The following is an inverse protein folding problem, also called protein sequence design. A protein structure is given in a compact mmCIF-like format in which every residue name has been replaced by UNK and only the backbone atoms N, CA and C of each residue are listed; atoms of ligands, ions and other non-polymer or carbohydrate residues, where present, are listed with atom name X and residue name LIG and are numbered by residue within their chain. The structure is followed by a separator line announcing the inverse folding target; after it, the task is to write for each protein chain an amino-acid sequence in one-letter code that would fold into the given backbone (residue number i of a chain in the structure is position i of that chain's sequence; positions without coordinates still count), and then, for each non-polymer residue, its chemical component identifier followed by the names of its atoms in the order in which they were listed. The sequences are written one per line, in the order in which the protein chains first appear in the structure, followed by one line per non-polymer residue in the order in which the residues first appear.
data_IF_756556973757
#
_entry.id   IF_756556973757
#
_cell.length_a   1.000
_cell.length_b   1.000
_cell.length_c   1.000
_cell.angle_alpha   90.00
_cell.angle_beta   90.00
_cell.angle_gamma   90.00
#
_symmetry.space_group_name_H-M   'P 1'
#
loop_
_entity.id
_entity.type
_entity.pdbx_description
1 polymer ?
#
# COMPACT_ATOMS: atom_id res chain seq x y z
N UNK A 1 18.70 16.32 6.76
CA UNK A 1 17.66 16.38 5.37
C UNK A 1 18.18 14.39 5.99
N UNK A 2 16.39 13.63 5.91
CA UNK A 2 16.02 12.77 6.16
C UNK A 2 16.45 11.67 5.18
N UNK A 3 16.99 11.80 4.08
CA UNK A 3 17.01 11.04 2.49
C UNK A 3 17.93 11.13 2.03
N UNK A 4 19.32 10.29 2.22
CA UNK A 4 20.28 10.38 1.32
C UNK A 4 19.76 9.14 0.16
N UNK A 5 19.78 9.34 -1.08
CA UNK A 5 19.18 8.57 -2.17
C UNK A 5 20.62 8.10 -2.88
N UNK A 6 21.14 6.86 -2.65
CA UNK A 6 22.11 5.86 -3.15
C UNK A 6 21.67 5.25 -4.38
N UNK A 7 22.16 5.88 -6.04
CA UNK A 7 21.38 4.63 -6.98
C UNK A 7 22.04 5.41 -7.98
N UNK A 8 21.09 4.59 -9.03
CA UNK A 8 20.92 4.94 -10.66
C UNK A 8 19.61 5.93 -10.45
N UNK A 9 19.51 7.45 -10.37
CA UNK A 9 18.12 7.82 -10.69
C UNK A 9 17.51 7.11 -11.46
N UNK A 10 15.97 7.31 -11.32
CA UNK A 10 15.29 6.43 -12.11
C UNK A 10 14.22 8.37 -12.77
N UNK A 11 14.55 8.66 -13.71
CA UNK A 11 13.98 10.17 -14.26
C UNK A 11 12.38 10.13 -14.36
N UNK A 12 11.58 9.03 -14.24
CA UNK A 12 10.27 8.71 -13.87
C UNK A 12 10.10 8.29 -12.39
N UNK A 13 11.07 8.47 -11.50
CA UNK A 13 10.43 8.01 -9.91
C UNK A 13 10.94 9.60 -9.14
N UNK A 14 9.45 10.00 -8.63
CA UNK A 14 9.70 11.27 -7.94
C UNK A 14 9.37 10.45 -6.06
N UNK A 15 10.42 11.25 -5.31
CA UNK A 15 10.20 10.66 -3.69
C UNK A 15 9.79 12.15 -3.35
N UNK A 16 8.77 11.61 -2.84
CA UNK A 16 7.81 12.96 -1.79
C UNK A 16 7.09 12.27 -0.86
N UNK A 17 7.98 13.28 0.50
CA UNK A 17 7.20 12.78 2.03
C UNK A 17 6.29 13.11 2.49
N UNK A 18 5.57 11.69 2.82
CA UNK A 18 4.36 11.81 4.15
C UNK A 18 2.61 12.66 3.25
N UNK A 19 2.52 12.71 2.54
CA UNK A 19 1.29 13.23 1.94
C UNK A 19 0.90 12.78 0.51
N UNK A 20 -0.06 12.31 0.40
CA UNK A 20 -0.97 11.71 -0.73
C UNK A 20 -1.58 12.38 -1.33
N UNK A 21 -2.29 13.62 -0.92
CA UNK A 21 -2.60 14.68 -1.60
C UNK A 21 -2.42 15.39 -2.35
N UNK A 22 -1.10 15.65 -2.48
CA UNK A 22 -0.27 16.20 -3.55
C UNK A 22 -0.52 14.88 -5.52
N UNK A 23 -0.96 14.01 -5.24
CA UNK A 23 -1.50 12.97 -5.91
C UNK A 23 -2.76 13.19 -6.23
N UNK A 24 -3.86 13.63 -6.02
CA UNK A 24 -5.06 14.77 -5.99
C UNK A 24 -4.92 15.53 -7.04
N UNK A 25 -3.50 16.65 -7.11
CA UNK A 25 -3.88 17.85 -8.32
C UNK A 25 -2.58 17.38 -9.27
N UNK A 26 -1.72 16.61 -9.37
CA UNK A 26 -1.22 16.03 -10.87
C UNK A 26 -2.16 15.34 -11.64
N UNK A 27 -2.29 16.08 -12.75
CA UNK A 27 -2.48 15.62 -13.77
C UNK A 27 -1.63 14.94 -14.43
N UNK A 28 -1.69 13.68 -14.26
CA UNK A 28 -0.40 12.95 -14.90
C UNK A 28 -0.24 13.25 -16.57
N UNK A 29 0.51 14.56 -17.09
CA UNK A 29 0.69 14.58 -17.99
C UNK A 29 0.70 13.81 -19.02
N UNK A 30 0.21 13.17 -19.80
CA UNK A 30 0.93 12.32 -20.92
C UNK A 30 -0.24 13.38 -22.29
N UNK A 31 0.53 13.87 -22.88
CA UNK A 31 -0.20 14.44 -24.40
C UNK A 31 -1.37 13.48 -24.82
N UNK A 32 -2.20 14.19 -25.15
CA UNK A 32 -4.30 14.27 -25.78
C UNK A 32 -3.90 13.32 -26.75
N UNK A 33 -3.13 12.99 -27.29
CA UNK A 33 -3.01 11.92 -28.15
C UNK A 33 -2.97 10.51 -28.17
N UNK A 34 -2.46 9.98 -26.96
CA UNK A 34 -2.26 8.55 -26.78
C UNK A 34 -4.30 8.03 -26.03
N UNK A 35 -4.98 7.21 -26.62
CA UNK A 35 -5.96 7.10 -26.20
C UNK A 35 -5.56 5.93 -25.52
N UNK A 36 -4.82 5.50 -24.89
CA UNK A 36 -4.62 4.42 -23.82
C UNK A 36 -4.99 4.94 -22.28
N UNK A 37 -5.86 4.45 -21.98
CA UNK A 37 -6.16 4.85 -20.06
C UNK A 37 -4.69 5.00 -19.24
N UNK A 38 -5.00 5.95 -18.28
CA UNK A 38 -3.39 6.06 -18.01
C UNK A 38 -3.10 4.98 -16.93
N UNK A 39 -2.82 4.11 -17.22
CA UNK A 39 -2.47 2.72 -15.95
C UNK A 39 -1.42 3.23 -15.01
N UNK A 40 -1.51 3.81 -13.76
CA UNK A 40 -0.62 4.04 -12.57
C UNK A 40 -0.80 2.67 -11.67
N UNK A 41 0.34 2.82 -11.09
CA UNK A 41 0.92 1.63 -9.82
C UNK A 41 0.99 2.54 -8.68
N UNK A 42 -0.07 2.32 -7.51
CA UNK A 42 0.48 3.09 -6.28
C UNK A 42 1.68 1.96 -5.51
N UNK A 43 2.47 2.11 -5.18
CA UNK A 43 3.48 1.43 -4.49
C UNK A 43 3.83 2.22 -2.73
N UNK A 44 3.05 1.08 -1.51
CA UNK A 44 2.81 1.78 -0.56
C UNK A 44 3.54 0.27 0.29
N UNK A 45 5.30 0.56 0.42
CA UNK A 45 6.32 -0.03 1.24
C UNK A 45 6.12 0.28 2.71
N UNK A 46 6.12 -0.55 3.83
CA UNK A 46 6.10 0.23 5.36
C UNK A 46 5.26 0.77 5.35
N UNK A 47 3.92 0.40 4.71
CA UNK A 47 2.80 1.06 4.92
C UNK A 47 2.31 1.57 6.54
N UNK A 48 2.49 1.97 7.68
CA UNK A 48 2.04 2.20 9.30
C UNK A 48 1.27 2.84 9.22
N UNK A 49 0.34 2.13 10.53
CA UNK A 49 -0.79 2.90 11.16
C UNK A 49 -2.02 3.06 9.59
N UNK A 50 -2.62 3.89 9.39
CA UNK A 50 -3.47 4.33 8.73
C UNK A 50 -3.36 4.72 7.09
N UNK A 51 -1.80 4.67 6.82
CA UNK A 51 -1.20 4.99 5.48
C UNK A 51 -1.36 3.80 4.53
N UNK A 52 -1.45 2.63 5.22
CA UNK A 52 -1.73 1.56 4.45
C UNK A 52 -3.82 1.24 4.24
N UNK A 53 -4.06 1.77 4.42
CA UNK A 53 -5.34 2.27 4.24
C UNK A 53 -5.79 3.22 3.07
N UNK A 54 -5.31 4.76 4.17
CA UNK A 54 -5.03 5.68 2.82
C UNK A 54 -4.24 5.41 1.28
N UNK A 55 -3.67 4.87 1.23
CA UNK A 55 -3.09 4.20 -0.03
C UNK A 55 -3.57 3.82 -0.64
N UNK A 56 -4.32 2.22 -0.07
CA UNK A 56 -5.73 1.59 -0.81
C UNK A 56 -6.40 2.23 -1.16
N UNK A 57 -7.01 2.96 -0.41
CA UNK A 57 -8.54 3.85 -1.01
C UNK A 57 -8.18 5.00 -1.75
N UNK A 58 -7.17 5.48 -2.18
CA UNK A 58 -6.99 6.51 -2.68
C UNK A 58 -6.35 5.64 -4.26
N UNK A 59 -6.24 4.25 -4.21
CA UNK A 59 -5.79 3.48 -5.27
C UNK A 59 -7.03 3.09 -6.30
N UNK A 60 -8.07 2.82 -5.26
CA UNK A 60 -9.38 2.07 -5.08
C UNK A 60 -10.34 3.40 -6.13
N UNK A 61 -10.28 4.63 -5.16
CA UNK A 61 -10.64 5.55 -5.73
C UNK A 61 -10.68 6.13 -7.55
N UNK A 62 -8.87 6.13 -7.89
CA UNK A 62 -8.75 5.92 -9.01
C UNK A 62 -8.37 5.19 -9.60
N UNK A 63 -8.60 4.32 -9.22
CA UNK A 63 -8.63 2.92 -10.51
C UNK A 63 -7.49 2.57 -11.14
N UNK A 64 -6.60 2.64 -9.88
CA UNK A 64 -5.45 2.42 -10.22
C UNK A 64 -4.74 0.68 -9.58
N UNK A 65 -3.66 0.10 -9.90
CA UNK A 65 -3.40 -0.91 -9.72
C UNK A 65 -2.98 -0.53 -8.45
N UNK A 66 -2.27 -1.76 -7.05
CA UNK A 66 -1.83 -1.31 -6.17
C UNK A 66 -1.19 -2.03 -5.60
N UNK A 67 0.25 -2.08 -4.81
CA UNK A 67 0.74 -2.90 -4.16
C UNK A 67 1.22 -2.71 -2.85
N UNK A 68 0.48 -3.06 -1.53
CA UNK A 68 1.09 -2.69 -0.14
C UNK A 68 2.09 -3.63 0.54
N UNK A 69 2.79 -3.30 1.56
CA UNK A 69 3.34 -4.33 1.97
C UNK A 69 3.43 -3.35 3.40
N UNK A 70 2.26 -4.08 4.32
CA UNK A 70 2.18 -3.11 5.94
C UNK A 70 3.23 -3.42 6.73
N UNK A 71 3.02 -2.16 7.72
CA UNK A 71 4.29 -2.50 8.57
C UNK A 71 3.68 -1.72 9.75
N UNK A 72 3.89 -1.82 11.43
CA UNK A 72 3.55 -1.45 12.00
C UNK A 72 1.80 -1.05 12.33
N UNK A 73 1.34 -2.53 11.92
CA UNK A 73 -0.37 -2.03 12.11
C UNK A 73 -0.71 -1.94 13.78
N UNK A 74 -1.81 -1.10 13.99
CA UNK A 74 -2.35 -0.99 15.30
C UNK A 74 -3.84 -1.55 15.25
N UNK A 75 -4.09 -2.55 16.30
CA UNK A 75 -4.99 -3.35 16.33
C UNK A 75 -6.55 -2.51 16.17
N UNK A 76 -6.24 -1.30 17.23
CA UNK A 76 -7.61 -0.38 17.01
C UNK A 76 -8.19 0.05 15.08
N UNK A 77 -7.14 0.41 14.16
CA UNK A 77 -7.86 0.26 13.41
C UNK A 77 -7.87 -0.83 12.43
N UNK A 78 -8.02 -2.45 12.86
CA UNK A 78 -8.92 -3.59 11.81
C UNK A 78 -9.70 -4.22 12.74
N UNK A 79 -9.55 -4.11 14.19
CA UNK A 79 -10.38 -5.06 14.98
C UNK A 79 -11.16 -4.40 16.05
N UNK A 80 -12.45 -4.51 16.53
CA UNK A 80 -13.00 -3.76 17.71
C UNK A 80 -12.49 -3.36 19.01
N UNK A 81 -12.88 -2.53 20.06
CA UNK A 81 -12.18 -2.46 21.40
C UNK A 81 -12.44 -3.45 22.15
N UNK A 82 -13.84 -4.51 21.70
CA UNK A 82 -13.99 -5.93 22.74
C UNK A 82 -12.95 -6.92 22.11
N UNK A 83 -12.24 -7.09 21.21
CA UNK A 83 -11.08 -8.25 20.73
C UNK A 83 -9.86 -7.69 21.46
N UNK A 84 -9.65 -8.87 22.24
CA UNK A 84 -8.47 -9.22 23.15
C UNK A 84 -7.58 -10.13 22.21
N UNK A 85 -6.53 -9.74 21.76
CA UNK A 85 -5.45 -10.84 21.45
C UNK A 85 -4.55 -10.89 21.65
N UNK A 86 -4.28 -11.88 22.83
CA UNK A 86 -3.01 -12.43 23.43
C UNK A 86 -2.42 -13.49 22.66
N UNK A 87 -1.76 -13.37 21.70
CA UNK A 87 -1.25 -14.17 20.59
C UNK A 87 0.27 -13.65 19.98
N UNK A 88 0.74 -14.34 19.49
CA UNK A 88 2.32 -13.77 18.94
C UNK A 88 2.31 -12.73 18.09
N UNK A 89 3.10 -11.89 18.47
CA UNK A 89 3.32 -11.13 17.24
C UNK A 89 3.34 -10.63 15.60
N UNK A 90 4.10 -12.03 15.37
CA UNK A 90 3.60 -12.84 13.62
C UNK A 90 2.37 -13.03 13.54
N UNK A 91 1.48 -14.01 14.33
CA UNK A 91 0.33 -14.30 14.10
C UNK A 91 -0.52 -12.99 13.85
N UNK A 92 -0.29 -12.30 15.46
CA UNK A 92 -1.20 -11.17 15.44
C UNK A 92 -0.74 -10.10 13.95
N UNK A 93 -0.05 -9.76 13.60
CA UNK A 93 0.32 -9.21 12.40
C UNK A 93 -0.16 -10.02 10.68
N UNK A 94 -0.54 -11.49 11.00
CA UNK A 94 -1.06 -12.26 9.83
C UNK A 94 -2.51 -12.18 9.93
N UNK A 95 -3.00 -11.81 11.58
CA UNK A 95 -4.21 -11.71 11.41
C UNK A 95 -4.79 -10.02 10.77
N UNK A 96 -3.96 -9.08 11.43
CA UNK A 96 -4.29 -7.76 10.67
C UNK A 96 -4.56 -7.59 9.42
N UNK A 97 -3.33 -8.13 8.65
CA UNK A 97 -3.51 -8.43 7.32
C UNK A 97 -4.69 -8.83 6.70
N UNK A 98 -4.71 -10.00 7.33
CA UNK A 98 -5.71 -10.55 6.84
C UNK A 98 -7.32 -9.45 7.35
N UNK A 99 -7.27 -8.79 8.27
CA UNK A 99 -8.82 -8.10 8.39
C UNK A 99 -8.38 -7.13 7.27
N UNK A 100 -7.36 -6.43 7.01
CA UNK A 100 -7.22 -5.63 5.57
C UNK A 100 -7.58 -6.49 4.21
N UNK A 101 -6.71 -7.86 3.81
CA UNK A 101 -7.78 -8.09 3.19
C UNK A 101 -8.71 -8.62 3.04
N UNK A 102 -9.66 -8.72 4.08
CA UNK A 102 -11.46 -9.02 3.99
C UNK A 102 -11.90 -7.75 4.16
N UNK A 103 -11.36 -6.54 4.18
CA UNK A 103 -12.10 -5.46 3.49
C UNK A 103 -11.55 -4.79 2.16
N UNK A 104 -10.56 -4.85 1.96
CA UNK A 104 -10.25 -4.55 0.25
C UNK A 104 -9.97 -5.61 -0.93
N UNK A 105 -10.53 -6.43 -0.23
CA UNK A 105 -10.49 -8.00 -1.23
C UNK A 105 -9.36 -8.00 -2.37
N UNK A 106 -8.11 -7.70 -1.89
CA UNK A 106 -6.55 -7.88 -2.90
C UNK A 106 -7.15 -9.11 -3.73
N UNK A 107 -6.41 -9.00 -5.39
CA UNK A 107 -6.82 -9.77 -6.32
C UNK A 107 -5.37 -11.00 -5.88
N UNK A 108 -4.43 -10.46 -5.03
CA UNK A 108 -3.55 -11.12 -4.50
C UNK A 108 -3.21 -11.25 -2.87
N UNK A 109 -2.86 -11.94 -2.58
CA UNK A 109 -1.99 -11.84 -0.93
C UNK A 109 -1.04 -12.73 -1.02
N UNK A 110 0.54 -12.55 -0.86
CA UNK A 110 1.44 -13.28 -0.84
C UNK A 110 2.53 -12.81 0.41
N UNK A 111 3.72 -13.72 0.67
CA UNK A 111 4.46 -13.96 0.96
C UNK A 111 5.96 -13.53 0.61
N UNK A 112 6.62 -12.81 0.82
CA UNK A 112 7.88 -12.42 1.05
C UNK A 112 8.53 -12.78 2.24
N UNK A 113 9.87 -13.63 1.99
CA UNK A 113 10.65 -14.28 2.67
C UNK A 113 11.24 -14.02 3.81
N UNK A 114 11.27 -13.91 5.10
CA UNK A 114 11.95 -13.82 6.37
C UNK A 114 13.20 -12.86 6.30
N UNK A 115 14.04 -13.42 5.59
CA UNK A 115 15.30 -13.13 5.53
C UNK A 115 15.03 -11.44 4.52
N UNK A 116 14.33 -11.67 3.61
CA UNK A 116 14.40 -10.12 3.08
C UNK A 116 13.40 -9.43 4.26
N UNK A 117 12.58 -9.41 4.92
CA UNK A 117 11.64 -8.84 5.79
C UNK A 117 11.14 -9.67 6.53
N UNK A 118 10.84 -9.29 8.45
CA UNK A 118 10.35 -9.75 9.03
C UNK A 118 8.95 -9.61 8.99
N UNK A 119 8.30 -8.45 7.99
CA UNK A 119 6.81 -8.07 8.26
C UNK A 119 6.64 -8.08 6.76
N UNK A 120 6.75 -9.73 6.19
CA UNK A 120 6.35 -9.95 4.42
C UNK A 120 4.98 -10.24 4.03
N UNK A 121 4.32 -9.80 4.72
CA UNK A 121 2.91 -9.90 4.22
C UNK A 121 2.93 -8.64 2.77
N UNK A 122 2.18 -9.37 1.56
CA UNK A 122 1.83 -8.45 0.59
C UNK A 122 0.57 -8.31 0.05
N UNK A 123 -0.30 -7.20 -0.41
CA UNK A 123 -1.63 -6.87 -0.34
C UNK A 123 -1.79 -6.39 -1.82
N UNK A 124 -1.99 -6.81 -3.02
CA UNK A 124 -2.21 -6.38 -4.05
C UNK A 124 -3.52 -6.43 -5.32
N UNK A 125 -3.77 -5.27 -6.46
CA UNK A 125 -4.92 -5.30 -7.08
C UNK A 125 -4.61 -5.43 -8.01
N UNK A 126 -4.97 -5.29 -9.18
CA UNK A 126 -4.99 -4.25 -10.58
C UNK A 126 -5.48 -3.34 -10.62
N UNK A 127 -6.73 -3.39 -9.50
CA UNK A 127 -7.26 -1.68 -9.75
C UNK A 127 -8.48 -1.69 -10.28
N UNK A 128 -8.82 -2.89 -10.83
CA UNK A 128 -10.21 -3.06 -12.11
C UNK A 128 -10.91 -3.85 -11.10
N UNK A 129 -11.75 -3.37 -10.30
CA UNK A 129 -13.26 -3.94 -9.81
C UNK A 129 -13.97 -4.61 -10.51
N UNK A 130 -14.04 -6.12 -9.92
CA UNK A 130 -15.31 -6.78 -10.34
C UNK A 130 -16.47 -6.02 -11.01
#
# INVERSE_FOLDING_TARGET
KAFESSGTPIDNLTFEAGDLTILNDREWGGSDDDAGSHKSLLLCVHGCKSLTHESIELAELKQWAWLCVPCCLHLENHLDDKTSLKVSDETRFTMLCGAIAAKYKPDTVASIDSRVTARGIVLASSGLGD
#
